data_IF_279819803321
#
_entry.id   IF_279819803321
#
_cell.length_a   1.000
_cell.length_b   1.000
_cell.length_c   1.000
_cell.angle_alpha   90.00
_cell.angle_beta   90.00
_cell.angle_gamma   90.00
#
_symmetry.space_group_name_H-M   'P 1'
#
loop_
_entity.id
_entity.type
_entity.pdbx_description
1 polymer ?
#
# COMPACT_ATOMS: atom_id res chain seq x y z
N UNK A 1 -16.78 -11.73 8.73
CA UNK A 1 -16.50 -10.30 8.77
C UNK A 1 -16.19 -9.76 9.98
N UNK A 2 -15.03 -9.46 10.78
CA UNK A 2 -15.22 -8.62 11.93
C UNK A 2 -15.10 -6.81 11.66
N UNK A 3 -16.69 -6.64 11.88
CA UNK A 3 -16.31 -5.23 12.07
C UNK A 3 -15.33 -4.70 12.73
N UNK A 4 -14.92 -3.16 12.82
CA UNK A 4 -14.68 -2.08 13.77
C UNK A 4 -15.43 -1.78 14.85
N UNK A 5 -14.60 -3.10 15.99
CA UNK A 5 -15.24 -2.61 17.62
C UNK A 5 -14.19 -1.93 18.08
N UNK A 6 -14.78 -1.09 19.49
CA UNK A 6 -13.82 -0.76 19.96
C UNK A 6 -13.36 -1.69 21.24
N UNK A 7 -11.78 -1.35 21.76
CA UNK A 7 -12.19 -2.40 22.53
C UNK A 7 -12.81 -2.34 24.21
N UNK A 8 -13.16 -3.38 24.69
CA UNK A 8 -13.52 -2.84 26.73
C UNK A 8 -12.95 -2.51 27.10
N UNK A 9 -12.83 -1.31 28.15
CA UNK A 9 -11.89 -0.87 29.11
C UNK A 9 -11.57 -2.12 29.71
N UNK A 10 -10.35 -2.55 30.38
CA UNK A 10 -10.23 -3.37 31.17
C UNK A 10 -10.81 -2.79 32.71
N UNK A 11 -11.61 -3.52 33.16
CA UNK A 11 -11.69 -3.43 34.70
C UNK A 11 -10.76 -3.61 35.85
N UNK A 12 -10.71 -2.86 36.20
CA UNK A 12 -9.30 -3.13 37.72
C UNK A 12 -9.66 -4.34 38.77
N UNK A 13 -9.74 -5.49 38.25
CA UNK A 13 -10.11 -6.77 38.92
C UNK A 13 -8.32 -7.13 39.40
N UNK A 14 -8.70 -6.44 40.27
CA UNK A 14 -7.17 -7.55 41.35
C UNK A 14 -7.28 -8.59 41.70
N UNK A 15 -6.86 -9.49 40.92
CA UNK A 15 -6.13 -11.17 41.19
C UNK A 15 -5.18 -11.97 40.81
N UNK A 16 -4.39 -12.16 42.40
CA UNK A 16 -3.19 -12.65 42.35
C UNK A 16 -2.83 -13.48 41.42
N UNK A 17 -0.98 -12.87 40.79
CA UNK A 17 -0.30 -14.31 39.92
C UNK A 17 -0.40 -15.57 41.42
N UNK A 18 -0.70 -16.24 39.94
CA UNK A 18 0.36 -17.89 40.76
C UNK A 18 1.04 -18.08 39.44
N UNK A 19 2.00 -18.59 39.57
CA UNK A 19 3.15 -18.46 38.34
C UNK A 19 3.05 -20.43 38.22
N UNK A 20 2.83 -20.79 36.75
CA UNK A 20 3.79 -22.12 36.29
C UNK A 20 3.59 -22.57 35.12
N UNK A 21 4.47 -22.94 34.15
CA UNK A 21 4.94 -23.19 32.98
C UNK A 21 4.27 -22.83 31.67
N UNK A 22 4.87 -22.88 30.38
CA UNK A 22 6.35 -23.80 29.76
C UNK A 22 6.67 -22.47 29.52
N UNK A 23 8.18 -22.78 28.64
CA UNK A 23 8.79 -22.29 27.91
C UNK A 23 8.27 -22.43 26.53
N UNK A 24 7.14 -21.81 25.77
CA UNK A 24 7.18 -22.17 24.25
C UNK A 24 8.33 -21.13 23.55
N UNK A 25 9.28 -21.20 22.86
CA UNK A 25 10.31 -20.62 22.37
C UNK A 25 9.54 -19.74 21.15
N UNK A 26 8.44 -18.64 21.26
CA UNK A 26 8.47 -17.88 20.17
C UNK A 26 10.21 -17.20 19.91
N UNK A 27 10.07 -17.64 18.69
CA UNK A 27 11.24 -17.62 17.62
C UNK A 27 11.09 -16.19 17.44
N UNK A 28 12.09 -15.01 17.65
CA UNK A 28 11.67 -13.62 17.44
C UNK A 28 12.07 -13.49 15.95
N UNK A 29 10.88 -12.71 15.17
CA UNK A 29 10.76 -13.17 13.64
C UNK A 29 11.91 -12.15 13.07
N UNK A 30 12.65 -11.21 13.82
CA UNK A 30 14.11 -10.36 13.89
C UNK A 30 15.13 -11.32 13.52
N UNK A 31 14.88 -12.86 14.08
CA UNK A 31 16.15 -13.37 13.27
C UNK A 31 16.17 -13.95 12.32
N UNK A 32 14.87 -13.85 11.34
CA UNK A 32 15.11 -14.67 10.44
C UNK A 32 15.44 -14.29 8.97
N UNK A 33 16.69 -14.48 7.97
CA UNK A 33 17.25 -13.96 6.81
C UNK A 33 16.09 -12.94 5.82
N UNK A 34 16.63 -12.18 5.33
CA UNK A 34 15.50 -11.33 4.71
C UNK A 34 14.71 -12.81 3.25
N UNK A 35 15.75 -13.40 2.58
CA UNK A 35 14.97 -14.75 2.01
C UNK A 35 13.98 -15.33 2.63
N UNK A 36 14.16 -15.48 4.16
CA UNK A 36 13.74 -16.29 4.73
C UNK A 36 11.94 -15.84 5.27
N UNK A 37 12.08 -14.03 4.78
CA UNK A 37 11.15 -13.04 4.94
C UNK A 37 10.08 -13.63 3.32
N UNK A 38 10.64 -13.60 2.89
CA UNK A 38 10.22 -12.98 0.98
C UNK A 38 9.53 -14.36 0.83
N UNK A 39 9.77 -15.46 1.54
CA UNK A 39 9.65 -17.22 0.99
C UNK A 39 8.34 -17.31 0.33
N UNK A 40 7.04 -16.60 1.28
CA UNK A 40 5.52 -17.12 1.20
C UNK A 40 4.97 -15.65 -0.21
N UNK A 41 5.99 -15.01 -0.36
CA UNK A 41 5.73 -14.08 -1.90
C UNK A 41 6.50 -14.73 -3.22
N UNK A 42 7.14 -15.47 -3.11
CA UNK A 42 8.11 -15.99 -4.53
C UNK A 42 6.93 -17.07 -4.86
N UNK A 43 5.44 -17.38 -4.40
CA UNK A 43 4.77 -18.20 -4.73
C UNK A 43 3.35 -16.99 -5.67
N UNK A 44 3.75 -17.47 -6.91
CA UNK A 44 2.51 -16.97 -7.59
C UNK A 44 1.03 -16.74 -6.82
N UNK A 45 0.59 -18.10 -6.06
CA UNK A 45 -0.58 -18.09 -5.35
C UNK A 45 -0.92 -17.46 -4.12
N UNK A 46 -0.04 -16.39 -3.80
CA UNK A 46 -0.50 -15.71 -3.15
C UNK A 46 -1.05 -14.16 -3.33
N UNK A 47 -1.20 -14.67 -4.78
CA UNK A 47 -2.12 -13.41 -5.38
C UNK A 47 -3.79 -13.93 -4.88
N UNK A 48 -3.75 -15.03 -5.45
CA UNK A 48 -5.24 -15.82 -4.82
C UNK A 48 -5.53 -15.72 -3.35
N UNK A 49 -4.53 -15.83 -2.47
CA UNK A 49 -4.21 -15.51 -0.76
C UNK A 49 -5.22 -13.94 -0.92
N UNK A 50 -4.60 -13.47 -1.48
CA UNK A 50 -5.16 -11.69 -1.47
C UNK A 50 -6.43 -11.75 -1.56
N UNK A 51 -6.64 -12.30 -2.95
CA UNK A 51 -7.89 -12.07 -3.86
C UNK A 51 -9.33 -12.87 -3.03
N UNK A 52 -8.90 -13.94 -2.10
CA UNK A 52 -9.90 -14.58 -1.25
C UNK A 52 -10.11 -13.79 -0.12
N UNK A 53 -9.38 -13.50 0.10
CA UNK A 53 -9.83 -12.07 0.88
C UNK A 53 -9.68 -10.70 0.89
N UNK A 54 -10.29 -10.53 -0.17
CA UNK A 54 -11.13 -9.14 -0.96
C UNK A 54 -9.83 -8.58 -1.45
N UNK A 55 -8.38 -8.78 -1.81
CA UNK A 55 -7.27 -7.86 -2.15
C UNK A 55 -6.59 -8.41 -3.14
N UNK A 56 -7.22 -7.47 -4.28
CA UNK A 56 -6.88 -7.92 -5.97
C UNK A 56 -5.38 -7.24 -5.95
N UNK A 57 -4.69 -7.88 -6.66
CA UNK A 57 -3.16 -7.38 -7.72
C UNK A 57 -4.14 -7.19 -9.49
N UNK A 58 -4.49 -7.65 -9.88
CA UNK A 58 -5.21 -7.27 -10.77
C UNK A 58 -5.81 -5.95 -10.88
N UNK A 59 -5.99 -5.27 -12.65
CA UNK A 59 -6.84 -4.15 -12.29
C UNK A 59 -8.11 -4.42 -12.30
N UNK A 60 -8.90 -3.48 -11.65
CA UNK A 60 -10.23 -3.46 -11.71
C UNK A 60 -10.93 -3.04 -13.08
N UNK A 61 -12.14 -4.66 -13.53
CA UNK A 61 -12.95 -3.62 -14.52
C UNK A 61 -13.52 -1.83 -14.20
N UNK A 62 -14.14 -1.82 -12.56
CA UNK A 62 -13.85 -0.29 -12.33
C UNK A 62 -13.13 0.35 -12.02
N UNK A 63 -12.43 1.29 -13.26
CA UNK A 63 -11.18 2.35 -13.12
C UNK A 63 -11.58 3.21 -11.81
N UNK A 64 -10.28 3.73 -11.28
CA UNK A 64 -10.46 4.45 -10.00
C UNK A 64 -11.08 6.03 -10.93
N UNK A 65 -11.36 6.41 -9.76
CA UNK A 65 -12.21 8.12 -10.32
C UNK A 65 -11.03 8.79 -11.32
N UNK A 66 -11.70 9.65 -11.20
CA UNK A 66 -11.21 10.70 -12.59
C UNK A 66 -10.15 11.92 -11.28
N UNK A 67 -11.12 12.40 -10.08
CA UNK A 67 -10.42 12.74 -9.43
C UNK A 67 -8.85 11.80 -8.87
N UNK A 68 -8.57 10.65 -8.47
CA UNK A 68 -7.56 9.88 -8.44
C UNK A 68 -6.38 9.92 -10.05
N UNK A 69 -7.57 9.37 -10.93
CA UNK A 69 -6.81 9.86 -12.63
C UNK A 69 -5.84 11.05 -12.66
N UNK A 70 -6.93 11.98 -11.81
CA UNK A 70 -6.01 13.91 -12.11
C UNK A 70 -4.60 13.87 -10.74
N UNK A 71 -4.97 13.26 -10.12
CA UNK A 71 -3.87 12.92 -9.09
C UNK A 71 -2.87 12.21 -9.50
N UNK A 72 -3.16 11.07 -10.06
CA UNK A 72 -1.77 10.53 -10.84
C UNK A 72 -1.07 10.80 -11.66
N UNK A 73 -1.64 11.69 -12.56
CA UNK A 73 -1.17 12.71 -13.40
C UNK A 73 -0.21 13.87 -12.86
N UNK A 74 -0.71 14.50 -11.93
CA UNK A 74 -0.14 15.78 -11.44
C UNK A 74 1.30 14.97 -10.50
N UNK A 75 0.90 13.87 -9.81
CA UNK A 75 2.30 13.92 -9.20
C UNK A 75 3.17 13.26 -10.32
N UNK A 76 3.08 13.01 -11.33
CA UNK A 76 3.80 12.23 -12.37
C UNK A 76 4.43 13.31 -13.06
N UNK A 77 3.93 14.29 -13.11
CA UNK A 77 4.66 15.33 -13.96
C UNK A 77 4.88 16.81 -13.72
N UNK A 78 4.25 16.94 -12.15
CA UNK A 78 4.89 18.01 -11.76
C UNK A 78 6.11 18.20 -11.04
N UNK A 79 6.86 19.36 -11.44
CA UNK A 79 8.02 19.22 -11.55
C UNK A 79 8.75 20.03 -10.00
N UNK A 80 9.86 18.81 -9.30
CA UNK A 80 10.45 18.96 -7.81
C UNK A 80 11.70 19.33 -7.91
N UNK A 81 12.35 19.57 -7.17
CA UNK A 81 14.03 20.09 -7.09
C UNK A 81 14.76 19.06 -6.81
N UNK A 82 15.40 19.22 -7.79
CA UNK A 82 16.42 17.62 -7.95
C UNK A 82 17.22 17.61 -6.82
N UNK A 83 17.91 17.10 -5.96
CA UNK A 83 19.19 16.48 -5.14
C UNK A 83 20.63 17.07 -6.25
N UNK A 84 21.31 18.02 -5.93
CA UNK A 84 22.43 18.20 -6.56
C UNK A 84 23.66 17.22 -6.18
N UNK A 85 24.42 17.39 -6.94
CA UNK A 85 25.61 16.52 -6.96
C UNK A 85 25.42 14.73 -6.66
N UNK A 86 24.47 14.38 -7.34
CA UNK A 86 23.98 13.03 -7.25
C UNK A 86 25.00 12.33 -8.17
N UNK A 87 24.87 10.72 -7.94
CA UNK A 87 24.93 9.70 -8.93
C UNK A 87 23.93 9.90 -10.26
N UNK A 88 22.82 10.47 -9.88
CA UNK A 88 21.68 10.69 -11.22
C UNK A 88 21.94 11.96 -12.14
N UNK A 89 23.43 12.41 -12.30
CA UNK A 89 24.00 13.06 -13.33
C UNK A 89 24.21 11.90 -14.51
N UNK A 90 24.03 12.72 -15.63
CA UNK A 90 23.79 12.02 -17.13
C UNK A 90 25.26 10.87 -17.08
N UNK A 91 26.49 11.15 -17.17
CA UNK A 91 27.55 11.33 -16.76
C UNK A 91 28.17 9.56 -16.03
N UNK A 92 27.15 9.48 -15.08
CA UNK A 92 27.55 9.32 -13.27
C UNK A 92 26.67 7.77 -13.44
N UNK A 93 25.15 8.29 -14.30
CA UNK A 93 24.10 7.08 -13.44
C UNK A 93 24.18 5.96 -14.11
N UNK A 94 24.80 5.77 -15.39
CA UNK A 94 25.01 4.74 -16.21
C UNK A 94 26.32 3.69 -15.27
N UNK A 95 27.30 4.10 -14.95
CA UNK A 95 28.39 3.85 -14.03
C UNK A 95 27.90 3.78 -12.93
N UNK A 96 26.93 4.29 -12.47
CA UNK A 96 26.47 3.89 -10.76
C UNK A 96 25.69 2.86 -10.90
N UNK A 97 24.62 2.41 -11.90
CA UNK A 97 23.83 1.23 -12.32
C UNK A 97 24.73 0.17 -12.35
N UNK A 98 25.55 -0.15 -13.46
CA UNK A 98 26.83 -0.71 -13.69
C UNK A 98 27.53 -0.95 -12.10
N UNK A 99 27.79 0.01 -11.63
CA UNK A 99 28.39 -0.60 -10.32
C UNK A 99 27.61 -1.09 -9.12
N UNK A 100 26.51 -1.23 -9.53
CA UNK A 100 25.39 -1.73 -8.36
C UNK A 100 24.82 -3.25 -9.26
N UNK A 101 24.98 -3.00 -10.41
CA UNK A 101 24.63 -4.77 -11.22
C UNK A 101 25.36 -5.96 -10.44
N UNK A 102 24.41 -6.59 -10.40
CA UNK A 102 25.01 -8.17 -8.94
C UNK A 102 25.15 -7.98 -7.72
N UNK A 103 24.94 -6.46 -7.31
CA UNK A 103 25.23 -6.60 -5.98
C UNK A 103 23.87 -6.62 -5.07
N UNK A 104 24.30 -7.02 -3.91
CA UNK A 104 22.62 -7.50 -2.74
C UNK A 104 21.90 -6.20 -2.41
N UNK A 105 20.71 -6.15 -2.11
CA UNK A 105 19.44 -5.06 -1.72
C UNK A 105 19.64 -4.34 -1.48
N UNK A 106 20.92 -4.19 -0.04
CA UNK A 106 21.23 -2.98 0.88
C UNK A 106 22.07 -2.63 -0.09
N UNK A 107 22.81 -2.86 -0.99
CA UNK A 107 23.62 -1.84 -1.77
C UNK A 107 22.95 -0.55 -2.87
N UNK A 108 21.72 -1.80 -3.23
CA UNK A 108 20.71 -1.04 -4.25
C UNK A 108 20.16 -0.22 -3.22
N UNK A 109 19.67 -0.36 -2.13
CA UNK A 109 18.93 0.30 -0.70
C UNK A 109 20.07 2.08 -0.75
N UNK A 110 21.66 1.77 0.26
CA UNK A 110 22.30 2.46 0.26
C UNK A 110 22.54 3.73 -1.20
N UNK A 111 22.26 3.09 -2.23
CA UNK A 111 23.24 3.27 -3.54
C UNK A 111 22.35 4.37 -4.42
N UNK A 112 21.13 3.71 -4.50
CA UNK A 112 20.00 5.11 -5.26
C UNK A 112 18.78 4.86 -4.87
N UNK A 113 18.56 3.87 -3.39
CA UNK A 113 17.11 4.13 -3.43
C UNK A 113 16.38 5.39 -2.41
N UNK A 114 17.18 6.23 -1.77
CA UNK A 114 17.21 7.81 -1.82
C UNK A 114 16.88 8.73 -2.52
N UNK A 115 17.77 8.61 -3.75
CA UNK A 115 17.07 9.06 -5.46
C UNK A 115 15.87 8.50 -5.75
N UNK A 116 15.36 7.77 -5.30
CA UNK A 116 14.07 7.29 -5.87
C UNK A 116 12.82 7.85 -5.11
N UNK A 117 12.92 7.32 -3.69
CA UNK A 117 12.36 7.26 -2.55
C UNK A 117 12.78 8.42 -1.64
N UNK A 118 12.75 9.19 -1.60
CA UNK A 118 13.54 10.58 -0.47
C UNK A 118 12.65 10.26 0.78
N UNK A 119 14.07 10.66 1.86
CA UNK A 119 13.60 10.30 3.01
C UNK A 119 12.31 11.31 3.72
N UNK A 120 11.73 11.16 4.13
CA UNK A 120 10.53 12.27 4.85
C UNK A 120 11.49 12.82 6.23
N UNK A 121 11.67 12.13 7.17
CA UNK A 121 12.22 12.59 8.24
C UNK A 121 13.24 13.21 8.01
N UNK A 122 14.29 13.23 6.81
CA UNK A 122 15.63 13.88 6.44
C UNK A 122 15.15 15.09 4.97
N UNK A 123 14.32 15.01 4.75
CA UNK A 123 13.41 16.19 4.04
C UNK A 123 13.22 17.22 5.28
N UNK A 124 12.29 16.49 6.29
CA UNK A 124 12.09 17.78 7.39
C UNK A 124 13.26 18.15 8.44
N UNK A 125 14.07 17.65 8.75
CA UNK A 125 15.51 17.57 8.94
C UNK A 125 16.55 18.62 8.24
N UNK A 126 16.03 18.59 7.18
CA UNK A 126 17.32 20.03 5.98
C UNK A 126 16.28 20.99 5.79
N UNK A 127 14.71 21.13 6.42
CA UNK A 127 14.26 21.93 6.60
C UNK A 127 12.88 22.27 6.35
N UNK A 128 12.43 21.12 5.57
CA UNK A 128 11.08 21.21 5.02
C UNK A 128 10.07 20.91 5.72
N UNK A 129 9.97 21.54 6.39
CA UNK A 129 8.97 21.45 8.06
C UNK A 129 7.75 21.25 7.76
N UNK A 130 6.68 21.22 6.54
CA UNK A 130 5.45 21.07 6.51
C UNK A 130 5.67 19.27 6.57
N UNK A 131 6.46 18.58 6.43
CA UNK A 131 6.67 17.00 6.76
C UNK A 131 7.43 16.71 8.11
N UNK A 132 7.37 17.76 9.13
CA UNK A 132 7.44 17.37 10.85
C UNK A 132 6.79 16.37 11.27
N UNK A 133 5.69 16.10 10.60
CA UNK A 133 4.66 15.50 10.93
C UNK A 133 4.48 14.07 10.38
N UNK A 134 5.59 13.52 9.94
CA UNK A 134 5.39 12.38 9.12
C UNK A 134 6.67 11.36 9.55
N UNK A 135 6.32 10.34 9.66
CA UNK A 135 7.55 9.30 10.06
C UNK A 135 8.03 8.20 9.12
N UNK A 136 9.38 7.91 9.00
CA UNK A 136 9.64 6.92 8.19
C UNK A 136 10.12 5.42 8.99
N UNK A 137 9.90 4.03 8.56
CA UNK A 137 10.49 2.78 8.45
C UNK A 137 11.14 2.22 8.25
N UNK A 138 12.13 1.61 8.13
CA UNK A 138 13.26 1.06 7.00
C UNK A 138 13.31 -0.35 7.49
N UNK A 139 12.98 -1.08 6.55
CA UNK A 139 13.38 -2.43 7.07
C UNK A 139 12.40 -2.88 8.05
N UNK A 140 11.45 -2.48 9.16
CA UNK A 140 11.11 -2.93 10.15
C UNK A 140 9.66 -3.22 9.94
N UNK A 141 8.91 -4.41 10.69
CA UNK A 141 8.15 -5.17 10.86
C UNK A 141 6.61 -4.35 11.51
N UNK A 142 6.24 -4.59 10.60
CA UNK A 142 4.84 -3.81 10.83
C UNK A 142 3.67 -4.66 12.47
N UNK A 143 4.48 -4.36 13.91
CA UNK A 143 3.81 -5.30 14.69
C UNK A 143 3.17 -4.95 15.31
N UNK A 144 2.75 -3.07 14.94
CA UNK A 144 1.44 -2.61 15.54
C UNK A 144 0.15 -2.96 15.10
N UNK A 145 -0.09 -3.69 13.46
CA UNK A 145 -0.91 -3.79 12.65
C UNK A 145 -1.76 -5.50 13.13
N UNK A 146 -2.93 -5.55 12.70
CA UNK A 146 -4.04 -6.53 12.93
C UNK A 146 -3.18 -6.78 11.31
N UNK A 147 -3.11 -8.30 11.88
CA UNK A 147 -2.76 -8.84 10.49
C UNK A 147 -3.60 -9.38 9.36
N UNK A 148 -3.38 -8.94 8.54
CA UNK A 148 -4.46 -9.58 6.96
C UNK A 148 -4.59 -11.06 6.34
N UNK A 149 -3.01 -11.49 6.31
CA UNK A 149 -2.72 -12.73 6.07
C UNK A 149 -1.29 -13.35 6.13
N UNK A 150 -1.37 -14.32 6.79
CA UNK A 150 0.33 -14.71 7.08
C UNK A 150 1.37 -13.99 7.99
N UNK A 151 2.48 -13.17 7.98
CA UNK A 151 3.26 -12.40 8.82
C UNK A 151 2.85 -11.28 8.43
N UNK A 152 3.19 -9.87 9.11
CA UNK A 152 2.98 -9.16 9.40
C UNK A 152 4.03 -8.06 8.00
N UNK A 153 3.81 -7.64 7.41
CA UNK A 153 4.53 -6.50 6.50
C UNK A 153 5.79 -6.28 7.11
N UNK A 154 7.14 -6.38 6.42
CA UNK A 154 8.25 -5.60 6.45
C UNK A 154 8.47 -4.87 5.51
N UNK A 155 8.13 -3.52 5.09
CA UNK A 155 8.67 -2.93 3.79
C UNK A 155 10.58 -2.48 3.84
N UNK A 156 11.02 -2.58 3.10
CA UNK A 156 12.25 -1.99 3.29
C UNK A 156 11.87 -0.72 3.43
N UNK A 157 11.13 0.26 2.69
CA UNK A 157 11.20 1.58 3.66
C UNK A 157 9.46 1.72 3.16
N UNK A 158 8.86 2.70 4.00
CA UNK A 158 7.42 3.05 4.81
C UNK A 158 7.46 4.12 4.84
N UNK A 159 6.59 5.14 5.05
CA UNK A 159 5.71 6.39 5.36
C UNK A 159 4.32 6.49 6.25
N UNK A 160 4.17 7.02 7.05
CA UNK A 160 2.92 7.23 7.39
C UNK A 160 3.03 8.54 8.25
N UNK A 161 2.12 8.91 9.16
CA UNK A 161 1.48 10.20 9.80
C UNK A 161 2.32 9.61 10.86
N UNK A 162 2.96 11.00 11.45
CA UNK A 162 3.72 10.72 13.07
C UNK A 162 2.19 10.67 13.83
N UNK A 163 2.62 10.71 15.57
CA UNK A 163 1.64 10.99 16.15
C UNK A 163 1.07 12.46 16.09
N UNK A 164 1.97 13.30 15.94
CA UNK A 164 2.09 14.90 15.79
C UNK A 164 1.23 15.28 14.61
N UNK A 165 0.80 14.29 13.71
CA UNK A 165 -0.27 15.07 12.54
C UNK A 165 -1.38 15.13 13.24
N UNK A 166 -2.08 15.05 14.35
CA UNK A 166 -3.08 14.25 14.68
C UNK A 166 -3.42 15.61 16.19
N UNK A 167 -4.19 15.86 16.18
CA UNK A 167 -4.75 16.97 17.63
C UNK A 167 -4.95 16.04 18.85
N UNK A 168 -5.15 16.38 20.06
CA UNK A 168 -5.04 15.58 21.30
C UNK A 168 -6.77 15.28 21.17
N UNK A 169 -7.45 15.73 20.64
CA UNK A 169 -9.02 14.68 20.70
C UNK A 169 -9.26 13.82 19.58
N UNK A 170 -8.43 13.70 18.71
CA UNK A 170 -8.10 13.12 17.53
C UNK A 170 -7.95 11.68 18.08
N UNK A 171 -6.43 12.20 18.34
CA UNK A 171 -6.03 11.00 19.25
C UNK A 171 -6.57 10.19 20.29
N UNK A 172 -7.69 10.95 21.01
CA UNK A 172 -8.70 10.08 22.41
C UNK A 172 -9.68 9.76 21.63
N UNK A 173 -9.87 10.02 20.42
CA UNK A 173 -11.12 9.27 19.59
C UNK A 173 -10.66 8.09 18.76
N UNK A 174 -9.05 7.84 18.68
CA UNK A 174 -9.16 6.80 18.13
C UNK A 174 -8.08 5.63 19.03
N UNK A 175 -7.68 6.05 20.72
CA UNK A 175 -7.48 5.20 21.69
C UNK A 175 -8.02 4.25 21.81
N UNK A 176 -9.34 4.02 21.57
CA UNK A 176 -10.15 2.67 21.93
C UNK A 176 -9.84 1.96 20.57
N UNK A 177 -9.31 2.14 19.82
CA UNK A 177 -9.07 1.27 18.21
C UNK A 177 -7.56 1.09 18.52
N UNK A 178 -6.41 1.71 18.34
CA UNK A 178 -5.19 1.84 18.94
C UNK A 178 -5.04 0.71 19.96
N UNK A 179 -5.39 1.29 21.25
CA UNK A 179 -4.67 0.47 22.91
C UNK A 179 -4.15 1.49 23.43
N UNK A 180 -3.88 1.24 24.51
CA UNK A 180 -3.04 1.89 25.16
C UNK A 180 -1.72 1.60 25.44
N UNK A 181 -1.38 0.33 25.77
CA UNK A 181 -0.12 -0.18 25.44
C UNK A 181 0.39 -0.03 24.00
N UNK A 182 1.68 0.52 24.01
CA UNK A 182 2.62 0.24 22.98
C UNK A 182 2.95 -0.83 22.64
N UNK A 183 3.33 -1.54 21.43
CA UNK A 183 4.01 -2.82 20.96
C UNK A 183 3.01 -4.13 21.75
N UNK A 184 2.18 -4.06 22.22
CA UNK A 184 1.04 -5.10 22.82
C UNK A 184 0.09 -4.99 21.73
N UNK A 185 -0.26 -3.91 21.06
CA UNK A 185 -1.89 -4.11 20.93
C UNK A 185 -1.83 -3.72 19.13
N UNK A 186 -2.46 -4.85 18.62
CA UNK A 186 -2.75 -5.16 17.17
C UNK A 186 -3.89 -3.75 17.20
N UNK A 187 -3.79 -2.62 15.39
CA UNK A 187 -4.27 -1.97 15.38
C UNK A 187 -4.79 -2.03 13.92
N UNK A 188 -5.80 -1.65 13.31
CA UNK A 188 -5.60 -1.48 12.14
C UNK A 188 -5.23 0.28 11.98
N UNK A 189 -5.06 0.94 12.53
CA UNK A 189 -4.62 2.25 12.06
C UNK A 189 -3.47 2.51 12.48
N UNK A 190 -2.24 1.45 12.90
CA UNK A 190 -1.10 1.64 13.32
C UNK A 190 0.08 0.75 12.24
N UNK A 191 1.00 0.87 12.01
CA UNK A 191 2.24 0.19 11.02
C UNK A 191 2.86 -0.36 12.45
N UNK A 192 3.69 0.74 12.47
CA UNK A 192 4.28 0.94 13.87
C UNK A 192 4.20 1.30 14.88
N UNK A 193 4.65 1.29 16.41
CA UNK A 193 4.07 1.89 17.31
C UNK A 193 4.21 3.15 17.07
N UNK A 194 4.51 3.86 16.13
CA UNK A 194 5.21 5.09 15.85
C UNK A 194 4.31 5.80 14.72
N UNK A 195 3.75 5.02 13.65
CA UNK A 195 3.78 5.37 12.03
C UNK A 195 2.04 4.55 11.90
N UNK A 196 1.13 6.13 12.09
CA UNK A 196 -0.22 6.05 11.79
C UNK A 196 -0.93 5.96 10.32
N UNK A 197 -1.55 5.58 9.75
CA UNK A 197 -2.35 5.61 8.83
C UNK A 197 -0.45 5.22 7.24
N UNK A 198 -0.26 4.14 7.51
CA UNK A 198 0.96 4.37 6.37
C UNK A 198 0.17 4.49 5.04
N UNK A 199 1.06 5.36 4.36
CA UNK A 199 0.25 5.92 2.99
C UNK A 199 1.53 5.55 1.62
N UNK A 200 2.35 5.28 2.04
CA UNK A 200 3.82 4.79 0.91
C UNK A 200 4.11 3.99 1.53
N UNK A 201 4.38 2.62 0.71
CA UNK A 201 5.59 1.58 1.02
C UNK A 201 6.82 1.85 -0.41
N UNK A 202 8.05 1.33 0.04
CA UNK A 202 8.66 0.69 -1.16
C UNK A 202 9.81 -0.50 -0.78
N UNK A 203 9.48 -1.17 -1.72
CA UNK A 203 10.38 -3.19 -2.11
C UNK A 203 11.35 -2.50 -2.84
N UNK A 204 12.77 -2.99 -2.42
CA UNK A 204 14.03 -2.99 -3.12
C UNK A 204 14.09 -4.78 -4.09
N UNK A 205 14.27 -4.97 -5.10
CA UNK A 205 14.64 -6.26 -5.02
C UNK A 205 16.06 -6.03 -6.38
N UNK A 206 16.52 -7.50 -6.57
CA UNK A 206 18.16 -7.84 -7.31
C UNK A 206 17.34 -8.83 -8.51
N UNK A 207 17.07 -7.75 -9.78
CA UNK A 207 17.10 -8.72 -10.60
C UNK A 207 15.18 -8.95 -11.05
N UNK A 208 14.64 -9.27 -12.63
CA UNK A 208 13.91 -8.83 -12.99
C UNK A 208 12.63 -9.77 -12.68
N UNK A 209 12.98 -10.66 -12.43
CA UNK A 209 12.08 -11.78 -11.68
C UNK A 209 11.73 -11.68 -10.53
N UNK A 210 12.27 -10.60 -9.52
CA UNK A 210 12.39 -10.28 -8.19
C UNK A 210 11.48 -9.35 -8.18
N UNK A 211 10.78 -8.40 -8.95
CA UNK A 211 10.03 -7.53 -9.22
C UNK A 211 8.58 -8.08 -8.86
N UNK A 212 8.19 -8.81 -9.43
CA UNK A 212 6.97 -9.12 -8.69
C UNK A 212 6.69 -9.74 -7.37
N UNK A 213 7.79 -10.36 -6.84
CA UNK A 213 8.16 -10.55 -5.27
C UNK A 213 7.70 -9.34 -4.52
N UNK A 214 8.40 -7.88 -4.98
CA UNK A 214 8.05 -7.02 -4.08
C UNK A 214 6.72 -6.33 -4.51
N UNK A 215 5.91 -6.64 -5.93
CA UNK A 215 4.91 -6.11 -6.14
C UNK A 215 3.91 -7.01 -4.74
N UNK A 216 3.85 -8.35 -4.80
CA UNK A 216 3.51 -9.01 -3.56
C UNK A 216 3.77 -8.49 -2.06
N UNK A 217 4.81 -8.12 -1.97
CA UNK A 217 4.81 -7.13 -0.64
C UNK A 217 4.18 -6.11 -0.09
N UNK A 218 4.45 -5.36 -1.26
CA UNK A 218 4.25 -4.24 -1.82
C UNK A 218 2.29 -3.89 -1.64
N UNK A 219 2.17 -5.30 -2.39
CA UNK A 219 0.27 -5.43 -2.26
C UNK A 219 0.08 -6.00 -0.70
N UNK A 220 0.76 -6.55 -0.29
CA UNK A 220 0.41 -7.04 1.40
C UNK A 220 0.10 -5.87 2.18
N UNK A 221 1.30 -4.83 1.78
CA UNK A 221 1.13 -4.06 2.66
C UNK A 221 0.35 -2.68 2.97
N UNK A 222 0.09 -2.44 1.47
CA UNK A 222 -0.93 -1.07 1.19
C UNK A 222 -2.20 -1.83 1.18
N UNK A 223 -2.64 -3.30 1.54
CA UNK A 223 -3.76 -4.18 1.65
C UNK A 223 -4.36 -3.61 3.08
N UNK A 224 -3.33 -3.14 4.51
CA UNK A 224 -3.07 -2.75 5.38
C UNK A 224 -3.30 -1.69 5.53
N UNK A 225 -2.99 -0.70 4.65
CA UNK A 225 -2.93 1.25 4.60
C UNK A 225 -4.30 1.07 4.01
N UNK A 226 -4.85 0.77 3.17
CA UNK A 226 -5.90 0.92 2.42
C UNK A 226 -7.02 0.21 3.37
N UNK A 227 -7.03 -0.94 4.25
CA UNK A 227 -7.84 -1.37 5.39
C UNK A 227 -7.78 -0.48 6.45
N UNK A 228 -6.88 0.44 6.66
CA UNK A 228 -6.74 1.34 7.79
C UNK A 228 -8.03 2.75 7.72
N UNK A 229 -8.00 3.64 6.19
CA UNK A 229 -8.63 4.16 5.82
C UNK A 229 -10.36 3.63 5.94
N UNK A 230 -10.25 2.50 5.19
CA UNK A 230 -12.11 2.15 4.49
C UNK A 230 -12.44 1.56 6.00
N UNK A 231 -11.80 0.66 6.50
CA UNK A 231 -12.44 0.82 8.06
C UNK A 231 -12.85 1.95 9.08
N UNK A 232 -12.14 2.91 8.70
CA UNK A 232 -12.63 4.37 9.61
C UNK A 232 -13.39 4.69 8.64
N UNK A 233 -13.50 4.83 7.75
CA UNK A 233 -14.52 5.55 6.50
C UNK A 233 -15.89 4.77 7.14
N UNK A 234 -15.68 3.87 6.37
CA UNK A 234 -16.90 2.88 7.04
C UNK A 234 -18.08 2.97 8.43
N UNK A 235 -16.83 3.05 9.72
CA UNK A 235 -17.15 3.04 10.81
C UNK A 235 -18.16 4.60 11.25
N UNK A 236 -17.85 5.36 10.03
CA UNK A 236 -18.35 7.09 10.36
C UNK A 236 -19.61 6.98 9.19
N UNK A 237 -20.04 5.96 8.24
CA UNK A 237 -20.89 6.20 7.44
C UNK A 237 -20.27 6.70 6.13
N UNK A 238 -19.02 6.63 6.00
CA UNK A 238 -18.55 7.90 4.60
C UNK A 238 -18.25 7.18 3.68
N UNK A 239 -18.15 5.80 3.91
CA UNK A 239 -17.26 4.62 2.46
C UNK A 239 -17.86 5.12 1.13
N UNK A 240 -18.67 5.72 0.84
CA UNK A 240 -18.44 6.30 -0.89
C UNK A 240 -18.03 7.41 -1.22
N UNK A 241 -17.51 8.31 -0.18
CA UNK A 241 -16.27 9.28 -0.13
C UNK A 241 -14.90 8.49 -0.91
N UNK A 242 -15.00 7.16 -0.12
CA UNK A 242 -13.55 6.56 -0.67
C UNK A 242 -13.35 5.63 -1.41
N UNK A 243 -15.10 5.78 -2.34
CA UNK A 243 -14.90 4.46 -2.97
C UNK A 243 -14.43 5.02 -4.34
N UNK A 244 -13.58 3.85 -4.82
CA UNK A 244 -12.65 3.76 -6.18
C UNK A 244 -11.46 4.90 -6.33
N UNK A 245 -11.15 5.56 -4.84
CA UNK A 245 -10.34 6.47 -4.80
C UNK A 245 -9.23 6.22 -4.57
N UNK A 246 -7.51 6.34 -4.43
CA UNK A 246 -6.39 6.35 -4.32
C UNK A 246 -5.83 6.77 -3.09
N UNK A 247 -5.59 5.74 -2.24
CA UNK A 247 -6.07 5.82 -0.40
C UNK A 247 -4.48 5.85 0.14
N UNK A 248 -3.55 5.30 -0.89
CA UNK A 248 -1.90 4.84 -1.06
C UNK A 248 -0.70 4.50 -2.31
N UNK A 249 0.62 4.57 -1.71
CA UNK A 249 1.17 4.35 -3.08
C UNK A 249 1.71 3.43 -2.63
N UNK A 250 2.46 2.52 -3.82
CA UNK A 250 3.64 1.28 -4.03
C UNK A 250 4.68 1.65 -4.96
N UNK A 251 6.08 1.56 -4.51
CA UNK A 251 7.17 1.69 -5.30
C UNK A 251 8.01 0.07 -5.55
N UNK A 252 7.90 -0.74 -6.26
CA UNK A 252 8.94 -1.45 -6.45
C UNK A 252 9.96 -1.18 -7.40
N UNK A 253 10.98 -1.11 -7.17
CA UNK A 253 12.16 -1.35 -8.14
C UNK A 253 13.31 -2.01 -7.73
N UNK A 254 14.58 -2.33 -8.95
CA UNK A 254 16.08 -2.48 -8.87
C UNK A 254 16.94 -1.73 -8.99
N UNK A 255 18.15 -1.99 -9.55
CA UNK A 255 18.63 -1.16 -9.38
C UNK A 255 19.25 -0.65 -11.35
N UNK A 256 18.11 -0.76 -11.92
CA UNK A 256 17.60 -0.51 -13.59
C UNK A 256 16.27 0.02 -13.39
N UNK A 257 15.47 -0.35 -13.14
CA UNK A 257 13.81 -0.22 -13.18
C UNK A 257 13.09 0.66 -12.10
N UNK A 258 12.25 1.21 -11.88
CA UNK A 258 11.15 1.65 -11.15
C UNK A 258 9.96 1.19 -11.53
N UNK A 259 9.18 0.54 -10.75
CA UNK A 259 7.89 0.29 -10.91
C UNK A 259 7.08 1.27 -10.19
N UNK A 260 6.10 2.52 -10.91
CA UNK A 260 5.21 3.06 -9.57
C UNK A 260 3.89 2.69 -9.86
N UNK A 261 3.10 2.14 -8.92
CA UNK A 261 1.64 1.24 -9.03
C UNK A 261 0.26 2.00 -9.22
N UNK A 262 0.92 2.80 -10.36
CA UNK A 262 -0.34 4.03 -10.85
C UNK A 262 -0.33 4.97 -12.02
N UNK A 263 0.92 4.97 -12.86
CA UNK A 263 0.95 4.87 -14.36
C UNK A 263 1.84 4.18 -15.10
N UNK A 264 3.35 4.06 -15.04
CA UNK A 264 4.26 4.06 -15.66
C UNK A 264 5.56 3.02 -15.94
N UNK A 265 6.20 2.49 -16.59
CA UNK A 265 7.68 2.31 -16.62
C UNK A 265 8.16 3.08 -16.64
N UNK A 266 9.24 3.30 -15.66
CA UNK A 266 10.51 4.27 -15.23
C UNK A 266 10.95 4.87 -16.15
N UNK A 267 11.05 5.06 -17.22
CA UNK A 267 11.51 5.82 -18.70
C UNK A 267 12.08 7.23 -17.69
N UNK A 268 12.21 7.87 -17.41
CA UNK A 268 13.12 8.78 -16.93
C UNK A 268 13.06 9.22 -15.64
N UNK A 269 14.63 9.63 -15.23
CA UNK A 269 15.72 9.51 -14.37
C UNK A 269 15.18 9.93 -13.22
N UNK A 270 14.14 11.07 -13.06
CA UNK A 270 13.74 12.18 -11.81
C UNK A 270 12.44 11.61 -11.62
N UNK A 271 11.53 10.77 -12.78
CA UNK A 271 9.99 10.35 -12.58
C UNK A 271 10.02 9.81 -11.07
N UNK A 272 10.58 8.87 -10.45
CA UNK A 272 10.07 8.68 -9.38
C UNK A 272 10.55 9.49 -7.79
N UNK A 273 11.76 9.94 -8.10
CA UNK A 273 12.01 11.31 -7.56
C UNK A 273 10.85 12.43 -7.22
N UNK A 274 10.54 12.74 -8.40
CA UNK A 274 9.46 13.87 -8.66
C UNK A 274 7.90 13.18 -7.90
N UNK A 275 7.99 12.10 -8.35
CA UNK A 275 6.63 11.08 -7.65
C UNK A 275 6.21 11.00 -6.26
N UNK A 276 7.32 10.70 -5.62
CA UNK A 276 7.43 10.59 -4.73
C UNK A 276 7.68 11.61 -3.71
N UNK A 277 8.57 13.17 -3.76
CA UNK A 277 7.86 14.43 -3.62
C UNK A 277 6.87 14.99 -3.65
N UNK A 278 6.05 14.83 -4.95
CA UNK A 278 4.72 14.95 -4.85
C UNK A 278 3.81 14.38 -4.18
N UNK A 279 3.87 13.25 -4.15
CA UNK A 279 2.89 12.32 -2.86
C UNK A 279 2.89 13.08 -1.43
N UNK A 280 4.29 13.51 -0.65
CA UNK A 280 4.56 14.04 0.40
C UNK A 280 4.33 15.40 0.46
N UNK A 281 4.24 16.40 -0.41
CA UNK A 281 4.01 17.72 -0.82
C UNK A 281 2.62 18.23 -1.34
N UNK A 282 2.01 17.41 -2.08
CA UNK A 282 1.25 17.83 -3.18
C UNK A 282 -0.43 16.85 -2.50
N UNK A 283 -0.53 15.64 -2.22
CA UNK A 283 -1.55 14.72 -2.03
C UNK A 283 -1.65 14.68 -0.81
N UNK A 284 -0.66 14.54 -0.03
CA UNK A 284 -0.42 13.74 1.31
C UNK A 284 -1.22 14.92 2.39
N UNK A 285 -1.14 16.65 2.43
CA UNK A 285 -1.50 17.24 3.31
C UNK A 285 -3.50 17.12 3.12
N UNK A 286 -4.04 16.65 1.62
CA UNK A 286 -5.03 16.52 1.14
C UNK A 286 -5.58 14.69 2.05
N UNK A 287 -4.85 13.90 1.88
CA UNK A 287 -4.61 12.43 2.20
C UNK A 287 -5.08 12.66 3.93
N UNK A 288 -4.22 13.58 4.24
CA UNK A 288 -4.34 13.86 5.69
C UNK A 288 -5.52 14.69 6.36
N UNK A 289 -5.85 15.45 5.52
CA UNK A 289 -7.48 16.24 6.23
C UNK A 289 -8.22 15.37 5.69
N UNK A 290 -8.86 14.91 4.71
CA UNK A 290 -9.73 13.44 4.71
C UNK A 290 -9.16 12.48 5.57
N UNK A 291 -8.08 11.90 6.11
CA UNK A 291 -8.34 10.91 7.71
C UNK A 291 -8.78 11.83 8.92
N UNK A 292 -7.89 13.21 8.86
CA UNK A 292 -8.72 14.11 10.46
C UNK A 292 -9.98 14.33 10.18
N UNK A 293 -10.74 14.42 9.05
CA UNK A 293 -11.79 14.91 8.93
C UNK A 293 -12.82 13.68 9.21
N UNK A 294 -12.64 12.37 9.31
CA UNK A 294 -13.10 11.30 9.71
C UNK A 294 -13.24 10.87 10.86
N UNK A 295 -11.89 11.34 11.73
CA UNK A 295 -11.73 10.55 12.94
C UNK A 295 -12.34 11.91 13.77
N UNK A 296 -12.74 13.42 13.36
CA UNK A 296 -13.38 14.04 14.14
C UNK A 296 -14.87 13.83 13.90
N UNK A 297 -15.68 12.74 13.41
CA UNK A 297 -16.79 12.69 13.04
C UNK A 297 -16.97 10.85 14.24
N UNK A 298 -15.45 10.50 14.78
CA UNK A 298 -16.09 9.58 15.68
C UNK A 298 -16.26 9.56 16.73
N UNK A 299 -17.66 9.31 17.37
CA UNK A 299 -18.39 9.69 18.44
C UNK A 299 -17.20 9.50 19.66
N UNK A 300 -17.35 9.96 20.93
CA UNK A 300 -16.38 10.05 22.06
C UNK A 300 -16.60 8.47 22.72
N UNK A 301 -18.22 8.29 22.59
CA UNK A 301 -19.08 7.69 23.50
C UNK A 301 -19.36 6.21 22.55
N UNK A 302 -18.38 5.33 22.45
CA UNK A 302 -18.26 3.89 21.83
C UNK A 302 -19.29 3.22 22.52
N UNK A 303 -20.54 3.24 22.65
CA UNK A 303 -20.92 2.21 23.71
C UNK A 303 -21.38 0.39 23.37
N UNK A 304 -20.45 0.08 23.65
CA UNK A 304 -20.46 -1.42 23.28
C UNK A 304 -21.56 -2.17 24.02
N UNK A 305 -22.51 -2.34 23.06
CA UNK A 305 -23.93 -3.02 23.31
C UNK A 305 -23.48 -4.46 23.26
N UNK A 306 -23.38 -5.23 24.58
CA UNK A 306 -22.97 -6.61 24.85
C UNK A 306 -23.69 -7.32 24.63
N UNK A 307 -23.82 -7.77 23.41
CA UNK A 307 -23.97 -9.07 23.01
C UNK A 307 -23.69 -10.24 23.54
N UNK A 308 -24.17 -10.81 24.65
CA UNK A 308 -23.42 -12.00 25.02
C UNK A 308 -23.23 -13.28 24.22
N UNK A 309 -22.73 -14.35 23.31
CA UNK A 309 -22.62 -15.00 22.37
C UNK A 309 -23.11 -16.38 23.83
N UNK A 310 -24.77 -16.66 23.07
CA UNK A 310 -24.94 -18.25 23.60
C UNK A 310 -24.16 -19.38 23.50
N UNK A 311 -23.53 -19.92 24.66
CA UNK A 311 -22.71 -21.42 24.68
C UNK A 311 -23.74 -22.53 24.27
N UNK A 312 -24.10 -22.46 23.06
CA UNK A 312 -25.02 -23.74 22.82
C UNK A 312 -25.43 -24.12 21.41
N UNK A 313 -24.09 -24.16 20.25
CA UNK A 313 -24.24 -24.95 18.87
C UNK A 313 -23.55 -25.57 18.41
N UNK A 314 -22.67 -26.41 18.87
CA UNK A 314 -21.76 -27.86 17.95
C UNK A 314 -22.95 -27.81 16.83
N UNK A 315 -22.13 -27.58 15.11
CA UNK A 315 -22.98 -28.16 14.41
C UNK A 315 -21.63 -28.77 13.34
N UNK A 316 -21.77 -29.90 12.52
CA UNK A 316 -20.39 -30.37 12.02
C UNK A 316 -20.09 -29.79 10.67
N UNK A 317 -19.15 -29.55 10.17
CA UNK A 317 -18.65 -29.41 8.64
C UNK A 317 -17.97 -31.13 8.30
N UNK A 318 -18.67 -31.86 7.55
CA UNK A 318 -18.57 -33.02 6.65
C UNK A 318 -17.05 -32.36 5.85
N UNK A 319 -16.37 -32.75 5.79
CA UNK A 319 -15.23 -32.90 4.42
C UNK A 319 -15.86 -33.17 3.12
N UNK A 320 -15.83 -32.87 2.00
CA UNK A 320 -15.73 -33.57 0.79
C UNK A 320 -14.43 -33.16 -0.30
N UNK A 321 -14.90 -34.02 -0.94
CA UNK A 321 -13.39 -33.95 -2.29
C UNK A 321 -13.35 -33.75 -3.36
N UNK A 322 -12.67 -33.27 -3.95
CA UNK A 322 -12.58 -32.63 -5.75
C UNK A 322 -13.30 -33.87 -5.99
N UNK A 323 -13.79 -33.68 -7.72
CA UNK A 323 -14.17 -34.57 -8.89
C UNK A 323 -15.20 -33.71 -9.89
N UNK A 324 -14.65 -33.41 -11.24
CA UNK A 324 -14.86 -33.73 -12.32
C UNK A 324 -15.15 -32.44 -13.03
N UNK A 325 -14.31 -32.17 -14.30
CA UNK A 325 -14.56 -31.56 -15.53
C UNK A 325 -15.87 -31.55 -16.49
N UNK A 326 -16.13 -30.36 -16.99
CA UNK A 326 -16.63 -30.80 -18.47
C UNK A 326 -16.12 -29.43 -18.89
N UNK A 327 -15.57 -29.94 -20.47
CA UNK A 327 -15.59 -29.09 -21.56
C UNK A 327 -16.43 -28.53 -21.74
N UNK A 328 -16.85 -27.33 -22.47
CA UNK A 328 -17.83 -27.20 -23.64
C UNK A 328 -17.07 -26.54 -24.71
N UNK A 329 -17.17 -26.26 -26.20
CA UNK A 329 -16.30 -26.13 -27.33
C UNK A 329 -16.55 -24.56 -28.09
N UNK A 330 -15.58 -24.08 -28.75
CA UNK A 330 -15.50 -22.63 -29.30
C UNK A 330 -16.21 -23.14 -30.25
N UNK A 331 -17.22 -21.96 -31.67
CA UNK A 331 -17.13 -22.33 -32.92
C UNK A 331 -18.09 -20.73 -33.48
N UNK A 332 -18.04 -19.77 -33.93
CA UNK A 332 -17.18 -19.27 -34.73
C UNK A 332 -18.08 -18.71 -35.85
N UNK A 333 -17.14 -18.05 -37.02
CA UNK A 333 -17.50 -17.39 -38.62
C UNK A 333 -18.02 -16.20 -38.29
N UNK A 334 -18.48 -15.14 -39.26
CA UNK A 334 -17.80 -14.66 -40.19
C UNK A 334 -17.31 -13.42 -41.03
N UNK A 335 -16.92 -13.21 -41.77
CA UNK A 335 -16.72 -11.52 -42.07
C UNK A 335 -17.17 -11.18 -43.20
N UNK A 336 -17.04 -9.47 -42.86
CA UNK A 336 -16.89 -9.07 -44.60
C UNK A 336 -16.60 -7.63 -44.77
N UNK A 337 -15.28 -7.42 -44.91
CA UNK A 337 -15.31 -6.43 -46.42
C UNK A 337 -15.66 -4.99 -46.84
N UNK A 338 -15.16 -3.65 -46.39
CA UNK A 338 -14.08 -2.98 -47.26
C UNK A 338 -14.44 -2.29 -48.30
N UNK A 339 -14.37 -0.79 -48.41
CA UNK A 339 -14.06 0.31 -49.48
C UNK A 339 -13.50 1.74 -49.00
N UNK A 340 -12.66 2.04 -49.67
CA UNK A 340 -11.96 3.34 -49.37
C UNK A 340 -11.80 4.29 -50.41
N UNK A 341 -11.49 5.41 -50.98
CA UNK A 341 -11.18 6.24 -50.10
C UNK A 341 -11.13 7.98 -50.01
N UNK A 342 -10.48 8.56 -49.60
CA UNK A 342 -10.57 10.65 -50.17
C UNK A 342 -11.12 11.20 -48.84
N UNK A 343 -10.65 12.03 -48.24
CA UNK A 343 -9.01 12.21 -48.02
C UNK A 343 -9.05 13.86 -47.00
N UNK A 344 -7.60 14.14 -46.93
CA UNK A 344 -7.78 15.76 -46.21
C UNK A 344 -7.80 15.69 -44.92
N UNK A 345 -7.25 15.54 -43.85
CA UNK A 345 -7.29 16.71 -42.30
C UNK A 345 -6.27 15.59 -41.42
N UNK A 346 -5.22 15.70 -41.67
CA UNK A 346 -4.10 14.60 -41.41
C UNK A 346 -3.07 15.00 -40.05
N UNK A 347 -2.83 15.93 -39.61
CA UNK A 347 -1.94 16.01 -38.67
C UNK A 347 -2.32 16.21 -37.01
N UNK A 348 -3.08 17.43 -37.26
CA UNK A 348 -3.59 17.67 -36.07
C UNK A 348 -4.43 16.67 -34.95
N UNK A 349 -5.01 15.76 -35.70
CA UNK A 349 -5.65 14.77 -35.42
C UNK A 349 -5.00 13.33 -34.85
N UNK A 350 -3.65 13.30 -35.51
CA UNK A 350 -2.32 12.24 -35.21
C UNK A 350 -2.33 12.56 -34.18
N UNK A 351 -1.79 13.83 -33.44
CA UNK A 351 -1.61 13.90 -32.60
C UNK A 351 -2.17 13.79 -31.33
N UNK A 352 -3.50 14.58 -31.74
CA UNK A 352 -4.65 14.46 -30.53
C UNK A 352 -4.99 12.30 -30.18
N UNK A 353 -4.97 11.99 -31.13
CA UNK A 353 -5.43 10.54 -31.57
C UNK A 353 -3.62 9.36 -30.47
N UNK A 354 -3.18 10.19 -30.56
CA UNK A 354 -1.74 9.82 -30.55
C UNK A 354 -1.94 9.98 -28.82
N UNK A 355 -1.94 11.00 -28.32
CA UNK A 355 -2.12 12.06 -27.11
C UNK A 355 -3.18 11.16 -26.45
N UNK A 356 -4.22 11.08 -27.18
CA UNK A 356 -5.81 10.27 -26.54
C UNK A 356 -5.87 8.61 -26.16
N UNK A 357 -4.48 8.20 -27.00
CA UNK A 357 -4.57 6.88 -26.98
C UNK A 357 -2.90 6.42 -26.08
N UNK A 358 -2.30 7.27 -26.03
CA UNK A 358 -0.63 7.45 -24.39
C UNK A 358 -1.77 8.08 -23.51
N UNK A 359 -2.67 8.53 -23.20
CA UNK A 359 -3.18 8.42 -22.23
C UNK A 359 -4.40 7.70 -22.11
N UNK A 360 -4.92 6.95 -22.89
CA UNK A 360 -6.07 5.89 -22.88
C UNK A 360 -4.76 4.47 -22.55
N UNK A 361 -3.62 4.58 -23.10
CA UNK A 361 -3.05 2.97 -22.63
C UNK A 361 -1.66 3.26 -21.13
N UNK A 362 -1.72 4.47 -20.84
CA UNK A 362 -1.74 5.04 -19.15
C UNK A 362 -2.51 4.75 -18.08
N UNK A 363 -3.98 5.11 -18.90
CA UNK A 363 -5.01 4.49 -17.44
C UNK A 363 -4.94 3.17 -17.62
N UNK A 364 -4.95 2.49 -18.65
CA UNK A 364 -4.92 0.74 -18.57
C UNK A 364 -3.49 0.36 -17.72
N UNK A 365 -2.99 1.33 -16.96
CA UNK A 365 -1.76 0.91 -15.90
C UNK A 365 -1.87 1.02 -14.51
N UNK A 366 -3.32 0.96 -13.92
CA UNK A 366 -3.41 1.61 -12.61
C UNK A 366 -3.47 0.19 -12.09
N UNK A 367 -2.71 -0.78 -11.52
CA UNK A 367 -3.11 -1.45 -10.70
C UNK A 367 -3.63 -1.25 -9.02
N UNK A 368 -4.53 -0.82 -8.97
CA UNK A 368 -5.36 -0.57 -7.29
C UNK A 368 -5.60 -2.14 -6.87
N UNK A 369 -5.51 -2.03 -5.88
CA UNK A 369 -5.61 -2.75 -4.61
C UNK A 369 -7.32 -2.56 -4.55
N UNK A 370 -8.08 -2.69 -5.10
CA UNK A 370 -9.58 -2.45 -4.17
C UNK A 370 -9.70 -3.80 -2.60
N UNK A 371 -10.01 -3.45 -1.99
CA UNK A 371 -10.77 -3.77 -0.53
C UNK A 371 -12.11 -4.25 -1.38
N UNK A 372 -12.45 -5.05 -2.45
CA UNK A 372 -13.98 -5.50 -2.50
C UNK A 372 -15.45 -5.47 -0.87
N UNK A 373 -16.02 -4.74 -1.43
CA UNK A 373 -17.25 -4.71 -0.28
C UNK A 373 -18.43 -4.93 -1.69
N UNK A 374 -18.43 -7.07 -0.55
CA UNK A 374 -19.90 -7.47 -1.08
C UNK A 374 -21.11 -6.88 -0.05
#
# INVERSE_FOLDING_TARGET
MSHLRARPKPESSLRRKNSNSSLASSTTSDQKSRDGKSAKYRSPSYETVLATKGSFMAESDLEVTDLSKGWCQKLLYEKQKTPKDTFFKDDRFRTACQKLQSKNESRVIQGISRLIVPSAEGLATNGAKDLENLVESVNESWRSSLAFCGPLPQPDYAVGFARSAFSNTQLEKLAPFIGEVPNLCNSYFLATFYMHFPFLTCEVKCGASALDIADRQNAHSMTLAVRAVAELFKFVGREEEINREILAFSISHDHRSVRIFTALDGKEKWTAYHFTRNVYDIWRPNHLSRVCSAIDDIPFRVDLGVSQPDPGSQSNVPSFTEGDDIQVTQASLVASVEVTPNSSFTEQTKQSKQAKQTISNMAKKVRIMQIANY
#
